data_IF_817601697314
#
_entry.id   IF_817601697314
#
_cell.length_a   1.000
_cell.length_b   1.000
_cell.length_c   1.000
_cell.angle_alpha   90.00
_cell.angle_beta   90.00
_cell.angle_gamma   90.00
#
_symmetry.space_group_name_H-M   'P 1'
#
loop_
_entity.id
_entity.type
_entity.pdbx_description
1 polymer ?
#
# COMPACT_ATOMS: atom_id res chain seq x y z
N UNK A 1 -14.85 19.62 -8.33
CA UNK A 1 -15.09 18.39 -7.26
C UNK A 1 -13.49 17.45 -7.79
N UNK A 2 -13.25 16.63 -7.00
CA UNK A 2 -12.13 15.69 -7.44
C UNK A 2 -13.15 14.16 -7.71
N UNK A 3 -12.80 13.71 -8.04
CA UNK A 3 -13.54 12.21 -8.37
C UNK A 3 -12.52 11.59 -8.03
N UNK A 4 -13.83 10.88 -6.87
CA UNK A 4 -13.10 9.48 -5.49
C UNK A 4 -14.05 8.27 -6.27
N UNK A 5 -12.85 7.92 -6.22
CA UNK A 5 -12.45 6.06 -6.85
C UNK A 5 -12.82 5.02 -5.18
N UNK A 6 -13.04 4.11 -5.91
CA UNK A 6 -13.50 2.86 -4.62
C UNK A 6 -13.27 1.56 -5.31
N UNK A 7 -12.32 0.67 -4.83
CA UNK A 7 -12.35 -0.39 -4.68
C UNK A 7 -13.36 -1.45 -4.04
N UNK A 8 -13.95 -2.06 -5.66
CA UNK A 8 -14.88 -3.00 -5.48
C UNK A 8 -14.59 -4.43 -5.87
N UNK A 9 -14.32 -5.19 -5.31
CA UNK A 9 -14.32 -6.60 -5.48
C UNK A 9 -15.15 -7.73 -4.87
N UNK A 10 -15.18 -8.78 -4.73
CA UNK A 10 -15.88 -9.82 -4.27
C UNK A 10 -15.20 -10.65 -2.93
N UNK A 11 -15.87 -11.03 -2.19
CA UNK A 11 -15.32 -12.08 -1.11
C UNK A 11 -13.99 -11.46 -0.58
N UNK A 12 -13.76 -10.45 -0.22
CA UNK A 12 -12.71 -9.92 0.31
C UNK A 12 -12.36 -8.84 0.36
N UNK A 13 -11.37 -7.98 0.66
CA UNK A 13 -11.06 -6.56 1.06
C UNK A 13 -9.36 -6.67 0.62
N UNK A 14 -9.34 -5.15 -0.08
CA UNK A 14 -7.64 -4.97 -0.48
C UNK A 14 -7.07 -6.17 -1.30
N UNK A 15 -5.90 -6.50 -1.55
CA UNK A 15 -5.31 -7.47 -2.18
C UNK A 15 -5.97 -9.18 -1.66
N UNK A 16 -6.71 -9.23 -0.72
CA UNK A 16 -7.74 -10.12 -0.53
C UNK A 16 -9.27 -10.58 -1.38
N UNK A 17 -9.49 -9.21 -1.91
CA UNK A 17 -10.68 -9.02 -2.70
C UNK A 17 -10.65 -9.81 -4.17
N UNK A 18 -11.41 -10.35 -4.89
CA UNK A 18 -11.50 -10.85 -6.21
C UNK A 18 -12.18 -9.47 -6.78
N UNK A 19 -11.31 -9.14 -7.41
CA UNK A 19 -11.60 -7.68 -8.87
C UNK A 19 -11.92 -8.03 -10.04
N UNK A 20 -11.03 -9.72 -10.51
CA UNK A 20 -11.26 -10.25 -11.93
C UNK A 20 -10.78 -9.54 -12.70
N UNK A 21 -9.77 -8.94 -12.78
CA UNK A 21 -8.94 -7.62 -13.64
C UNK A 21 -7.71 -8.12 -14.04
N UNK A 22 -7.22 -9.64 -14.08
CA UNK A 22 -6.47 -10.24 -14.36
C UNK A 22 -6.14 -9.67 -16.02
N UNK A 23 -5.24 -9.04 -16.31
CA UNK A 23 -5.12 -8.79 -17.61
C UNK A 23 -5.32 -7.77 -18.78
N UNK A 24 -6.24 -6.87 -17.48
CA UNK A 24 -6.65 -5.63 -17.81
C UNK A 24 -6.61 -5.23 -19.02
N UNK A 25 -7.16 -4.48 -19.68
CA UNK A 25 -6.88 -3.66 -21.28
C UNK A 25 -6.55 -2.12 -20.48
N UNK A 26 -5.62 -1.31 -21.14
CA UNK A 26 -4.40 -0.14 -20.68
C UNK A 26 -5.92 0.80 -20.87
N UNK A 27 -7.13 0.92 -21.65
CA UNK A 27 -8.03 2.15 -21.99
C UNK A 27 -8.63 2.69 -21.00
N UNK A 28 -9.04 1.65 -19.86
CA UNK A 28 -8.84 2.75 -18.68
C UNK A 28 -8.40 3.61 -17.82
N UNK A 29 -7.13 2.62 -17.36
CA UNK A 29 -5.85 3.36 -16.89
C UNK A 29 -5.49 4.57 -18.28
N UNK A 30 -5.58 4.41 -19.44
CA UNK A 30 -5.27 6.12 -20.11
C UNK A 30 -6.39 7.05 -19.90
N UNK A 31 -7.26 6.63 -20.06
CA UNK A 31 -8.19 7.25 -19.98
C UNK A 31 -8.04 8.51 -18.04
N UNK A 32 -7.40 8.32 -17.13
CA UNK A 32 -6.83 8.90 -16.22
C UNK A 32 -5.87 9.47 -16.05
N UNK A 33 -5.18 10.02 -17.35
CA UNK A 33 -4.27 10.15 -17.71
C UNK A 33 -3.28 10.32 -16.95
N UNK A 34 -2.88 9.51 -15.84
CA UNK A 34 -1.88 9.26 -14.71
C UNK A 34 -0.41 8.85 -15.52
N UNK A 35 0.83 9.32 -14.65
CA UNK A 35 2.10 9.08 -15.56
C UNK A 35 2.49 8.37 -14.32
N UNK A 36 3.19 6.99 -14.65
CA UNK A 36 4.32 6.39 -13.85
C UNK A 36 5.72 6.74 -14.10
N UNK A 37 6.53 7.11 -13.12
CA UNK A 37 8.00 7.30 -13.30
C UNK A 37 8.47 6.22 -13.86
N UNK A 38 9.90 5.95 -14.50
CA UNK A 38 10.97 4.93 -14.49
C UNK A 38 11.40 4.58 -13.29
N UNK A 39 11.87 3.50 -13.01
CA UNK A 39 12.37 3.06 -12.04
C UNK A 39 13.42 3.57 -11.61
N UNK A 40 13.24 3.95 -9.72
CA UNK A 40 14.34 4.83 -9.55
C UNK A 40 15.41 4.41 -9.00
N UNK A 41 17.11 4.83 -9.53
CA UNK A 41 17.87 4.20 -9.22
C UNK A 41 18.64 4.61 -8.15
N UNK A 42 18.62 5.19 -7.20
CA UNK A 42 18.92 5.87 -6.04
C UNK A 42 17.92 6.82 -5.03
N UNK A 43 17.90 6.34 -3.86
CA UNK A 43 17.66 7.57 -2.76
C UNK A 43 18.33 7.61 -1.45
N UNK A 44 17.87 8.25 -0.66
CA UNK A 44 18.48 8.34 0.31
C UNK A 44 18.14 7.65 1.90
N UNK A 45 16.69 7.61 1.64
CA UNK A 45 15.85 7.42 3.22
C UNK A 45 14.96 5.96 2.77
N UNK A 46 15.14 5.22 3.75
CA UNK A 46 13.46 4.43 3.50
C UNK A 46 11.85 4.89 4.04
N UNK A 47 11.04 4.77 3.36
CA UNK A 47 9.86 5.59 3.92
C UNK A 47 9.25 4.47 4.76
N UNK A 48 8.86 4.43 5.59
CA UNK A 48 7.98 3.72 6.66
C UNK A 48 6.46 4.78 6.33
N UNK A 49 5.64 3.72 5.62
CA UNK A 49 4.17 4.37 5.04
C UNK A 49 3.26 3.96 6.67
N UNK A 50 2.97 4.74 7.49
CA UNK A 50 1.77 4.14 8.69
C UNK A 50 0.53 4.09 7.75
N UNK A 51 -0.41 3.44 9.23
CA UNK A 51 -1.79 2.92 8.51
C UNK A 51 -2.46 3.65 9.90
N UNK A 52 -3.90 3.65 9.54
CA UNK A 52 -4.69 4.24 10.61
C UNK A 52 -5.02 2.82 11.53
N UNK A 53 -4.64 3.12 12.68
CA UNK A 53 -5.39 2.06 14.07
C UNK A 53 -6.73 1.39 14.18
N UNK A 54 -7.09 2.40 13.07
CA UNK A 54 -9.08 1.54 13.42
C UNK A 54 -9.29 1.16 11.65
N UNK A 55 -9.83 0.03 12.16
CA UNK A 55 -10.49 -0.74 10.73
C UNK A 55 -9.29 -1.59 10.17
N UNK A 56 -9.61 -2.10 8.68
CA UNK A 56 -9.15 -3.35 8.16
C UNK A 56 -7.49 -2.83 8.07
N UNK A 57 -7.01 -1.95 8.38
CA UNK A 57 -5.40 -1.56 8.01
C UNK A 57 -4.60 -2.48 9.17
N UNK A 58 -5.27 -3.01 10.22
CA UNK A 58 -4.75 -3.30 11.14
C UNK A 58 -5.23 -4.77 11.71
N UNK A 59 -7.36 -4.65 11.68
CA UNK A 59 -7.45 -5.97 11.71
C UNK A 59 -7.18 -6.97 10.87
N UNK A 60 -7.17 -8.13 11.23
CA UNK A 60 -6.96 -9.33 10.73
C UNK A 60 -8.30 -9.71 10.46
N UNK A 61 -8.81 -9.67 8.86
CA UNK A 61 -9.95 -10.52 8.52
C UNK A 61 -9.02 -11.76 8.17
N UNK A 62 -9.07 -12.21 8.96
CA UNK A 62 -8.15 -13.72 8.69
C UNK A 62 -8.15 -14.63 9.94
N UNK A 63 -8.40 -16.38 9.56
CA UNK A 63 -8.83 -17.07 11.08
C UNK A 63 -7.72 -16.60 12.22
N UNK A 64 -8.26 -17.72 13.54
CA UNK A 64 -7.33 -17.93 14.41
C UNK A 64 -5.67 -18.09 14.55
N UNK A 65 -5.39 -18.90 13.64
CA UNK A 65 -4.36 -19.13 13.19
C UNK A 65 -3.57 -18.54 12.50
N UNK A 66 -3.07 -16.73 12.36
CA UNK A 66 -2.42 -15.84 12.40
C UNK A 66 -1.95 -15.74 13.04
N UNK A 67 -0.33 -15.88 13.13
CA UNK A 67 0.10 -15.25 14.45
C UNK A 67 0.72 -14.06 14.69
N UNK A 68 -0.16 -13.30 13.22
CA UNK A 68 0.31 -11.80 13.11
C UNK A 68 -1.20 -11.30 14.07
N UNK A 69 -2.27 -11.39 13.85
CA UNK A 69 -3.83 -11.27 14.44
C UNK A 69 -3.52 -11.01 15.62
N UNK A 70 -2.86 -11.77 16.63
CA UNK A 70 -2.87 -11.58 18.03
C UNK A 70 -1.65 -10.07 18.71
N UNK A 71 -0.55 -9.94 17.69
CA UNK A 71 0.64 -9.67 18.10
C UNK A 71 0.50 -8.19 18.57
N UNK A 72 -0.25 -7.37 17.98
CA UNK A 72 -0.20 -5.88 18.06
C UNK A 72 -1.62 -5.29 18.77
N UNK A 73 -1.45 -5.10 20.09
CA UNK A 73 -2.43 -4.40 20.39
C UNK A 73 -2.43 -3.16 20.40
N UNK A 74 -1.17 -2.30 20.17
CA UNK A 74 -0.89 -0.96 19.81
C UNK A 74 0.25 -0.87 18.81
N UNK A 75 -1.05 -0.09 17.98
CA UNK A 75 0.20 1.01 16.71
C UNK A 75 1.33 1.27 16.69
N UNK A 76 1.51 1.48 17.87
CA UNK A 76 3.24 2.42 18.51
C UNK A 76 4.03 1.20 18.37
N UNK A 77 3.82 0.11 18.92
CA UNK A 77 4.25 -1.03 19.37
C UNK A 77 4.68 -1.80 17.68
N UNK A 78 3.59 -1.91 17.10
CA UNK A 78 3.79 -2.49 15.62
C UNK A 78 5.07 -1.44 15.04
N UNK A 79 4.72 -0.08 14.74
CA UNK A 79 5.70 0.83 14.28
C UNK A 79 7.41 0.15 15.06
N UNK A 80 7.31 0.86 16.06
CA UNK A 80 8.40 0.67 16.90
C UNK A 80 9.20 -0.34 16.83
N UNK A 81 9.00 -1.81 16.40
CA UNK A 81 8.77 -3.09 15.89
C UNK A 81 9.41 -2.83 14.92
N UNK A 82 8.93 -2.60 13.41
CA UNK A 82 9.30 -2.83 12.29
C UNK A 82 9.90 -1.47 11.77
N UNK A 83 10.52 -0.29 12.89
CA UNK A 83 11.68 0.61 12.32
C UNK A 83 12.86 -0.25 12.99
N UNK A 84 13.31 -0.59 13.88
CA UNK A 84 13.81 -1.46 14.69
C UNK A 84 14.67 -2.88 13.54
N UNK A 85 13.68 -3.65 13.55
CA UNK A 85 13.71 -4.82 12.33
C UNK A 85 14.37 -4.03 11.04
N UNK A 86 13.34 -2.85 10.68
CA UNK A 86 14.65 -2.57 9.08
C UNK A 86 15.91 -2.06 9.66
N UNK A 87 15.65 -1.34 10.56
CA UNK A 87 17.68 -1.02 11.24
C UNK A 87 18.44 -2.18 11.37
N UNK A 88 18.23 -3.38 11.51
CA UNK A 88 18.81 -4.68 10.96
C UNK A 88 19.74 -4.54 9.80
N UNK A 89 18.83 -3.76 8.78
CA UNK A 89 19.38 -4.16 7.28
C UNK A 89 19.56 -3.02 5.88
N UNK A 90 19.36 -1.99 6.74
CA UNK A 90 19.93 -0.66 6.54
C UNK A 90 20.35 0.05 7.24
N UNK A 91 21.32 1.15 6.82
CA UNK A 91 22.47 2.36 7.36
C UNK A 91 21.17 3.68 7.17
N UNK A 92 20.49 3.26 6.15
CA UNK A 92 19.93 4.81 5.61
C UNK A 92 18.76 5.38 7.00
N UNK A 93 18.28 6.49 6.52
CA UNK A 93 17.88 7.19 7.34
C UNK A 93 16.38 7.10 7.08
N UNK A 94 15.63 6.11 8.11
CA UNK A 94 14.37 6.43 8.02
C UNK A 94 13.44 7.67 8.32
N UNK A 95 12.47 7.56 7.07
CA UNK A 95 11.10 8.28 7.17
C UNK A 95 10.28 7.24 7.80
N UNK A 96 9.71 7.92 8.96
CA UNK A 96 8.10 7.74 9.45
C UNK A 96 7.28 8.22 9.00
N UNK A 97 6.39 7.92 8.10
CA UNK A 97 4.58 8.97 7.98
C UNK A 97 4.19 8.48 8.92
N UNK A 98 3.31 9.33 9.39
CA UNK A 98 1.91 8.15 10.33
C UNK A 98 1.21 8.90 9.17
N UNK A 99 -0.19 7.97 9.57
CA UNK A 99 -1.51 7.92 9.14
C UNK A 99 -2.15 9.29 9.11
N UNK A 100 -2.44 9.74 7.90
CA UNK A 100 -3.61 11.65 8.35
C UNK A 100 -4.60 10.67 8.82
N UNK A 101 -5.64 9.91 8.43
CA UNK A 101 -6.59 9.52 9.64
C UNK A 101 -6.24 8.83 11.05
N UNK A 102 -6.63 9.38 11.71
CA UNK A 102 -6.30 8.22 13.08
C UNK A 102 -6.71 9.73 14.31
N UNK A 103 -6.83 9.16 15.42
CA UNK A 103 -6.82 10.00 16.93
C UNK A 103 -4.96 10.86 16.80
N UNK A 104 -5.60 11.71 17.22
CA UNK A 104 -4.28 12.62 17.16
C UNK A 104 -3.79 12.79 18.40
N UNK A 105 -4.54 12.02 19.37
CA UNK A 105 -3.60 11.66 20.87
C UNK A 105 -2.77 10.25 20.29
N UNK A 106 -3.16 9.05 19.41
CA UNK A 106 -2.05 7.85 19.16
C UNK A 106 -1.06 8.35 18.19
N UNK A 107 -0.92 9.80 16.96
CA UNK A 107 -0.85 10.02 16.37
C UNK A 107 0.76 11.05 16.96
N UNK A 108 0.39 11.32 17.94
CA UNK A 108 1.46 12.00 19.08
C UNK A 108 2.21 11.39 20.00
N UNK A 109 1.56 10.06 19.92
CA UNK A 109 2.64 9.01 20.86
C UNK A 109 3.21 8.24 20.35
N UNK A 110 3.48 8.20 18.40
CA UNK A 110 4.56 7.82 17.69
C UNK A 110 5.65 8.69 17.75
N UNK A 111 6.56 7.57 18.23
CA UNK A 111 7.85 8.11 18.50
C UNK A 111 8.87 7.45 18.02
N UNK A 112 10.42 7.80 17.32
CA UNK A 112 10.90 6.51 17.19
C UNK A 112 11.63 6.11 18.44
N UNK A 113 11.91 4.35 18.01
CA UNK A 113 12.26 3.75 18.97
C UNK A 113 13.56 4.18 19.73
N UNK A 114 13.67 3.93 21.28
CA UNK A 114 15.01 4.26 22.00
C UNK A 114 16.02 3.40 21.37
N UNK A 115 16.76 4.09 21.38
CA UNK A 115 18.35 3.61 21.03
C UNK A 115 18.62 3.15 19.40
N UNK A 116 17.74 3.58 18.67
CA UNK A 116 17.62 3.49 17.16
C UNK A 116 18.00 4.70 16.82
N UNK A 117 18.81 5.24 15.73
CA UNK A 117 19.26 6.41 15.49
C UNK A 117 18.86 6.34 14.30
N UNK A 118 18.84 8.30 13.36
CA UNK A 118 18.51 8.43 12.42
C UNK A 118 17.09 8.18 11.62
N UNK A 119 16.09 8.30 12.73
CA UNK A 119 14.59 8.03 12.46
C UNK A 119 13.86 9.48 12.58
N UNK A 120 13.22 9.55 11.64
CA UNK A 120 12.26 10.70 11.84
C UNK A 120 10.57 10.21 11.22
N UNK A 121 9.94 11.01 12.15
CA UNK A 121 8.82 10.94 12.08
C UNK A 121 8.06 12.51 11.59
N UNK A 122 7.44 12.15 10.25
CA UNK A 122 6.59 13.07 9.51
C UNK A 122 5.12 12.93 9.59
N UNK A 123 4.47 13.94 9.72
CA UNK A 123 2.73 14.55 10.09
C UNK A 123 2.38 14.25 9.27
N UNK A 124 1.86 13.22 8.43
CA UNK A 124 0.63 13.50 7.40
C UNK A 124 0.11 14.39 7.15
N UNK A 125 -0.89 14.84 8.03
CA UNK A 125 -1.55 16.35 8.27
C UNK A 125 -0.74 17.90 8.09
N UNK A 126 0.80 17.76 8.57
CA UNK A 126 1.58 18.83 7.73
C UNK A 126 2.47 18.59 6.71
N UNK A 127 2.60 17.70 6.49
CA UNK A 127 3.41 17.16 5.18
C UNK A 127 2.70 16.15 4.34
N UNK A 128 3.18 16.64 3.27
CA UNK A 128 2.49 16.21 1.73
C UNK A 128 3.43 14.52 1.51
N UNK A 129 2.62 13.58 1.03
CA UNK A 129 3.15 12.50 0.48
C UNK A 129 4.60 12.50 -0.50
N UNK A 130 4.33 13.46 -1.39
CA UNK A 130 5.28 13.81 -2.38
C UNK A 130 6.41 14.47 -1.90
N UNK A 131 5.99 15.14 -0.48
CA UNK A 131 7.53 15.47 -0.20
C UNK A 131 8.59 13.86 0.35
N UNK A 132 7.36 13.16 0.94
CA UNK A 132 8.65 12.30 1.55
C UNK A 132 9.22 11.06 0.82
N UNK A 133 7.95 11.35 -0.53
CA UNK A 133 8.59 10.02 -1.35
C UNK A 133 9.52 10.47 -2.37
N UNK A 134 9.94 12.18 -2.04
CA UNK A 134 11.38 12.93 -3.04
C UNK A 134 12.44 12.39 -3.67
N UNK A 135 12.90 11.54 -2.26
CA UNK A 135 14.17 11.08 -2.09
C UNK A 135 13.85 9.53 -1.67
N UNK A 136 13.06 9.23 -1.65
CA UNK A 136 12.99 7.60 -1.04
C UNK A 136 13.92 6.80 -1.58
N UNK A 137 14.27 5.82 -1.42
CA UNK A 137 15.22 4.61 -1.92
C UNK A 137 13.96 3.61 -1.67
N UNK A 138 13.52 3.42 -1.17
CA UNK A 138 12.30 2.28 -0.98
C UNK A 138 11.10 2.26 -0.17
N UNK A 139 9.73 2.36 -0.68
CA UNK A 139 8.78 1.72 0.94
C UNK A 139 8.17 1.14 1.21
N UNK A 140 8.32 1.04 2.59
CA UNK A 140 7.67 -0.15 3.32
C UNK A 140 6.11 0.33 4.09
N UNK A 141 5.27 -0.37 3.70
CA UNK A 141 4.29 -0.41 4.36
C UNK A 141 3.68 -2.00 4.38
N UNK A 142 2.71 -2.03 5.82
CA UNK A 142 1.66 -3.10 5.83
C UNK A 142 0.44 -3.17 4.94
N UNK A 143 -0.21 -2.22 4.88
CA UNK A 143 -1.45 -2.35 3.38
C UNK A 143 -1.56 -1.09 2.98
N UNK A 144 -0.99 -0.12 3.42
CA UNK A 144 -1.73 1.39 3.05
C UNK A 144 -1.52 1.52 1.42
N UNK A 145 -2.47 2.58 0.89
CA UNK A 145 -2.53 2.94 -0.16
C UNK A 145 -1.21 3.83 -0.85
N UNK A 146 -0.86 4.48 0.01
CA UNK A 146 0.61 5.06 -0.03
C UNK A 146 1.55 3.92 -1.13
N UNK A 147 1.42 2.42 -1.13
CA UNK A 147 1.89 1.87 -2.32
C UNK A 147 2.20 2.07 -3.81
N UNK A 148 0.71 2.70 -3.71
CA UNK A 148 0.42 3.07 -5.06
C UNK A 148 0.82 3.93 -6.08
N UNK A 149 1.52 5.51 -4.80
CA UNK A 149 1.62 6.65 -5.20
C UNK A 149 3.57 6.35 -4.82
N UNK A 150 3.92 4.97 -4.55
CA UNK A 150 5.12 4.79 -4.51
C UNK A 150 5.68 3.57 -5.56
N UNK A 151 4.26 3.60 -6.50
CA UNK A 151 4.73 3.04 -7.43
C UNK A 151 4.51 3.57 -8.52
N UNK A 152 3.67 4.87 -9.05
CA UNK A 152 3.82 6.01 -9.78
C UNK A 152 4.93 6.79 -9.59
N UNK A 153 5.55 7.43 -9.09
CA UNK A 153 6.79 7.56 -8.32
C UNK A 153 8.19 6.93 -8.71
N UNK A 154 8.13 5.41 -9.07
CA UNK A 154 9.21 4.65 -9.53
C UNK A 154 9.63 3.98 -8.51
N UNK A 155 9.17 3.83 -7.20
CA UNK A 155 9.78 3.72 -5.90
C UNK A 155 9.63 2.09 -5.63
N UNK A 156 10.52 1.24 -5.63
CA UNK A 156 10.50 -0.23 -4.80
C UNK A 156 9.40 -0.34 -3.59
N UNK A 157 8.47 -1.28 -3.53
CA UNK A 157 7.90 -1.85 -2.59
C UNK A 157 8.59 -2.49 -1.92
N UNK A 158 8.68 -2.55 -0.26
CA UNK A 158 8.61 -4.05 0.65
C UNK A 158 7.40 -3.96 1.45
N UNK A 159 6.45 -5.17 1.46
CA UNK A 159 5.59 -5.44 1.98
C UNK A 159 5.39 -7.15 2.01
N UNK A 160 5.44 -7.53 4.14
CA UNK A 160 5.41 -8.85 4.37
C UNK A 160 4.05 -9.24 4.31
N UNK A 161 2.85 -8.46 4.18
CA UNK A 161 1.44 -8.37 4.35
C UNK A 161 0.42 -8.65 2.84
N UNK A 162 0.28 -10.11 2.59
CA UNK A 162 -0.44 -10.07 1.06
C UNK A 162 -1.56 -10.03 1.16
N UNK A 163 -2.48 -8.64 2.35
CA UNK A 163 -3.74 -8.11 1.68
C UNK A 163 -3.32 -7.03 0.87
N UNK A 164 -1.95 -5.84 1.10
CA UNK A 164 -1.20 -5.29 0.82
C UNK A 164 -2.12 -5.01 -1.17
N UNK A 165 -2.35 -4.25 -1.48
CA UNK A 165 -3.23 -4.21 -2.97
C UNK A 165 -1.66 -4.55 -4.01
N UNK A 166 -0.50 -3.92 -3.74
CA UNK A 166 0.46 -3.89 -4.09
C UNK A 166 1.40 -4.84 -4.04
N UNK A 167 0.95 -6.06 -3.30
CA UNK A 167 1.72 -7.12 -3.00
C UNK A 167 2.60 -7.82 -4.35
N UNK A 168 1.73 -8.59 -4.97
CA UNK A 168 2.24 -9.05 -6.35
C UNK A 168 3.06 -8.44 -7.58
N UNK A 169 3.41 -7.06 -6.92
CA UNK A 169 4.56 -6.47 -7.35
C UNK A 169 5.68 -5.66 -6.74
N UNK A 170 5.51 -6.37 -5.23
CA UNK A 170 6.83 -6.15 -3.92
C UNK A 170 7.64 -6.95 -3.62
N UNK A 171 8.81 -6.32 -2.94
CA UNK A 171 9.40 -7.38 -2.14
C UNK A 171 8.81 -7.65 -1.36
N UNK A 172 8.98 -8.74 -0.86
CA UNK A 172 8.17 -9.53 0.21
C UNK A 172 8.98 -9.57 1.95
N UNK A 173 10.17 -9.00 2.24
CA UNK A 173 11.46 -9.24 3.07
C UNK A 173 12.01 -7.91 3.31
N UNK A 174 11.80 -7.29 4.44
CA UNK A 174 12.50 -6.38 5.18
C UNK A 174 14.09 -6.71 4.67
N UNK A 175 14.48 -7.80 4.85
CA UNK A 175 16.06 -8.00 4.63
C UNK A 175 16.77 -7.90 3.06
N UNK A 176 15.42 -7.54 2.40
CA UNK A 176 16.16 -6.61 0.85
C UNK A 176 15.56 -5.34 1.22
N UNK A 177 15.85 -4.37 2.02
CA UNK A 177 15.84 -3.21 2.24
C UNK A 177 16.64 -2.38 1.67
N UNK A 178 17.69 -2.75 1.47
CA UNK A 178 19.09 -2.41 0.23
C UNK A 178 19.21 -2.86 -0.75
N UNK A 179 18.55 -4.10 -1.45
CA UNK A 179 18.35 -4.22 -2.97
C UNK A 179 16.75 -4.84 -3.37
N UNK A 180 15.61 -3.88 -2.56
CA UNK A 180 14.41 -4.65 -3.04
C UNK A 180 14.19 -4.94 -4.34
N UNK A 181 13.41 -5.85 -4.42
CA UNK A 181 12.99 -6.31 -5.82
C UNK A 181 12.32 -5.36 -6.23
N UNK A 182 12.12 -5.05 -8.13
CA UNK A 182 11.70 -3.80 -8.33
C UNK A 182 11.20 -4.78 -9.85
N UNK A 183 9.55 -4.53 -10.14
CA UNK A 183 9.31 -5.44 -11.11
C UNK A 183 9.70 -4.55 -12.43
N UNK A 184 9.88 -4.90 -13.56
CA UNK A 184 10.20 -4.31 -14.92
C UNK A 184 8.81 -3.30 -15.31
N UNK A 185 9.10 -2.36 -16.19
CA UNK A 185 8.20 -0.97 -16.79
C UNK A 185 6.76 -2.06 -17.00
N UNK A 186 7.11 -3.00 -17.65
CA UNK A 186 5.72 -4.05 -18.25
C UNK A 186 5.10 -4.35 -17.28
N UNK A 187 5.54 -5.26 -16.17
CA UNK A 187 5.18 -6.30 -15.36
C UNK A 187 4.03 -4.76 -13.96
N UNK A 188 4.64 -3.53 -13.86
CA UNK A 188 4.04 -2.16 -13.45
C UNK A 188 3.09 -1.77 -14.38
N UNK A 189 3.32 -1.75 -15.35
CA UNK A 189 2.46 -1.22 -16.18
C UNK A 189 1.25 -1.97 -16.65
N UNK A 190 0.92 -3.84 -16.60
CA UNK A 190 -0.23 -4.20 -16.82
C UNK A 190 -0.75 -4.40 -15.14
N UNK A 191 -0.08 -4.35 -14.12
CA UNK A 191 -0.61 -4.25 -13.02
C UNK A 191 -1.58 -2.91 -12.59
N UNK A 192 -0.89 -1.77 -12.94
CA UNK A 192 -1.42 -0.37 -13.15
C UNK A 192 -3.22 -0.66 -14.05
N UNK A 193 -2.67 -1.61 -15.36
CA UNK A 193 -4.45 -1.89 -16.03
C UNK A 193 -5.20 -2.40 -15.32
N UNK A 194 -4.45 -3.36 -14.40
CA UNK A 194 -5.37 -4.54 -13.50
C UNK A 194 -6.34 -3.29 -12.56
N UNK A 195 -5.08 -2.66 -11.90
CA UNK A 195 -6.16 -2.14 -10.64
C UNK A 195 -6.97 -0.47 -11.25
N UNK A 196 -6.87 -0.45 -12.36
CA UNK A 196 -7.38 0.18 -13.18
C UNK A 196 -9.33 0.04 -13.23
N UNK A 197 -9.35 -1.23 -13.12
CA UNK A 197 -10.66 -2.47 -13.34
C UNK A 197 -10.74 -2.89 -11.86
N UNK A 198 -10.21 -2.60 -11.00
CA UNK A 198 -10.46 -2.61 -9.79
C UNK A 198 -11.21 -1.84 -9.09
N UNK A 199 -11.18 -0.36 -9.23
CA UNK A 199 -11.63 1.14 -9.11
C UNK A 199 -12.41 1.51 -9.67
N UNK A 200 -13.23 1.84 -9.07
CA UNK A 200 -14.58 2.48 -9.95
C UNK A 200 -15.08 4.10 -9.24
N UNK A 201 -15.54 4.35 -9.97
CA UNK A 201 -16.10 6.15 -9.34
C UNK A 201 -17.81 6.19 -9.51
N UNK A 202 -18.05 6.87 -8.58
CA UNK A 202 -19.55 7.09 -7.82
C UNK A 202 -20.31 7.05 -9.58
N UNK A 203 -19.96 7.76 -10.63
CA UNK A 203 -20.52 7.81 -11.50
C UNK A 203 -20.36 6.84 -12.60
N UNK A 204 -19.76 5.94 -12.24
CA UNK A 204 -18.78 4.45 -13.04
C UNK A 204 -19.81 3.22 -12.48
N UNK A 205 -20.19 3.83 -10.99
CA UNK A 205 -21.21 2.80 -10.30
C UNK A 205 -22.83 3.00 -10.52
N UNK A 206 -22.59 3.96 -10.71
CA UNK A 206 -24.09 4.39 -11.04
C UNK A 206 -24.78 4.30 -12.40
N UNK A 207 -24.07 4.14 -13.24
CA UNK A 207 -23.94 3.38 -14.69
C UNK A 207 -24.06 2.59 -15.16
N UNK A 208 -23.96 1.52 -13.84
CA UNK A 208 -23.70 -0.15 -13.76
C UNK A 208 -22.04 -0.81 -14.53
N UNK A 209 -21.69 0.15 -14.42
CA UNK A 209 -20.40 -0.54 -15.03
C UNK A 209 -19.49 -1.43 -14.44
N UNK A 210 -19.80 -1.57 -13.02
CA UNK A 210 -18.85 -2.17 -11.83
C UNK A 210 -19.93 -3.34 -12.07
N UNK A 211 -21.13 -3.25 -11.47
CA UNK A 211 -21.56 -4.90 -11.73
C UNK A 211 -21.94 -5.49 -13.11
N UNK A 212 -21.61 -4.67 -14.21
CA UNK A 212 -21.35 -5.13 -15.62
C UNK A 212 -20.28 -5.94 -15.94
N UNK A 213 -19.14 -5.70 -14.90
CA UNK A 213 -17.94 -5.96 -14.59
C UNK A 213 -17.72 -7.56 -13.84
N UNK A 214 -18.44 -7.37 -12.80
CA UNK A 214 -18.37 -8.20 -11.90
C UNK A 214 -19.22 -9.24 -12.03
N UNK A 215 -20.51 -9.51 -12.49
CA UNK A 215 -22.03 -9.97 -12.05
C UNK A 215 -21.46 -11.41 -13.02
N UNK A 216 -21.13 -11.54 -14.02
CA UNK A 216 -20.90 -12.76 -14.80
C UNK A 216 -19.98 -13.99 -13.96
N UNK A 217 -19.02 -13.27 -12.80
CA UNK A 217 -18.24 -13.82 -12.21
C UNK A 217 -18.63 -14.29 -10.87
N UNK A 218 -19.74 -13.48 -10.21
CA UNK A 218 -20.19 -13.77 -9.07
C UNK A 218 -21.79 -14.75 -9.62
N UNK A 219 -21.90 -15.00 -10.64
CA UNK A 219 -23.16 -16.09 -11.21
C UNK A 219 -21.95 -17.22 -10.94
N UNK A 220 -21.36 -17.28 -12.11
CA UNK A 220 -20.64 -18.80 -11.68
C UNK A 220 -19.96 -19.00 -10.82
N UNK A 221 -19.58 -18.26 -9.54
CA UNK A 221 -19.42 -18.82 -8.26
C UNK A 221 -20.39 -19.29 -7.51
N UNK A 222 -22.16 -19.01 -7.75
CA UNK A 222 -23.03 -19.26 -7.36
C UNK A 222 -23.36 -20.78 -7.88
N UNK A 223 -22.76 -21.33 -8.56
CA UNK A 223 -23.08 -22.25 -9.27
C UNK A 223 -22.26 -23.34 -8.62
N UNK A 224 -21.17 -23.14 -8.45
CA UNK A 224 -20.49 -24.26 -7.16
C UNK A 224 -20.74 -24.64 -5.91
#
# INVERSE_FOLDING_TARGET
MEERYFSIGVDGIKGRALFYNENSPKKRWQQRNIRIKQCRESGEHVLIVGQTHYGAGLIHVGSESDPMSNMWTDPTDYYQNLVRRVREYTDRPIVFRTHPIGDKEIRNRIRPPEGVENVIVTDALSHSIEEDLKNAWCTITRTSNGAIDSILEGIPIITEDPVCLTYDISEHSIKNTDKPFYPNMKKRNQWLYDMSYAEWSLEEMRQGLTWKHLREHIKNASTK
#
